data_IF_137819401901
#
_entry.id   IF_137819401901
#
_cell.length_a   1.000
_cell.length_b   1.000
_cell.length_c   1.000
_cell.angle_alpha   90.00
_cell.angle_beta   90.00
_cell.angle_gamma   90.00
#
_symmetry.space_group_name_H-M   'P 1'
#
loop_
_entity.id
_entity.type
_entity.pdbx_description
1 polymer ?
#
# COMPACT_ATOMS: atom_id res chain seq x y z
N UNK A 1 32.71 -0.88 71.47
CA UNK A 1 32.26 -2.18 70.30
C UNK A 1 33.67 -2.03 69.70
N UNK A 2 34.68 -2.63 69.81
CA UNK A 2 35.63 -3.80 69.62
C UNK A 2 35.25 -4.67 67.72
N UNK A 3 36.09 -4.04 66.79
CA UNK A 3 37.12 -4.77 66.22
C UNK A 3 36.10 -6.05 65.13
N UNK A 4 36.77 -5.75 63.94
CA UNK A 4 37.07 -6.87 62.80
C UNK A 4 36.24 -8.26 62.81
N UNK A 5 35.80 -8.40 61.16
CA UNK A 5 36.43 -9.80 60.97
C UNK A 5 36.25 -9.42 59.16
N UNK A 6 37.39 -9.83 58.47
CA UNK A 6 38.01 -9.77 57.34
C UNK A 6 36.92 -10.72 56.41
N UNK A 7 38.28 -11.15 55.28
CA UNK A 7 36.86 -11.95 54.82
C UNK A 7 37.85 -13.48 54.30
N UNK A 8 36.94 -14.72 53.52
CA UNK A 8 38.26 -15.50 52.92
C UNK A 8 36.64 -16.33 51.51
N UNK A 9 37.71 -16.03 50.89
CA UNK A 9 38.64 -16.64 49.86
C UNK A 9 37.41 -18.76 49.40
N UNK A 10 37.50 -18.86 48.28
CA UNK A 10 37.79 -19.81 47.68
C UNK A 10 37.82 -19.68 46.26
N UNK A 11 39.19 -19.88 46.01
CA UNK A 11 40.66 -20.25 44.73
C UNK A 11 39.81 -21.23 44.63
N UNK A 12 39.58 -21.57 42.65
CA UNK A 12 39.45 -22.94 42.21
C UNK A 12 40.27 -22.38 40.56
N UNK A 13 41.08 -23.05 40.86
CA UNK A 13 42.11 -23.19 39.53
C UNK A 13 41.67 -24.26 38.58
N UNK A 14 42.22 -23.80 37.16
CA UNK A 14 42.07 -24.91 36.07
C UNK A 14 40.76 -25.14 35.23
N UNK A 15 41.07 -24.53 33.89
CA UNK A 15 41.18 -25.30 32.92
C UNK A 15 41.94 -24.89 31.63
N UNK A 16 42.81 -24.87 30.71
CA UNK A 16 43.52 -24.17 29.76
C UNK A 16 42.89 -24.95 29.02
N UNK A 17 42.38 -23.84 27.43
CA UNK A 17 41.96 -24.52 26.86
C UNK A 17 41.55 -23.18 25.44
N UNK A 18 42.72 -23.08 24.37
CA UNK A 18 42.47 -22.72 23.13
C UNK A 18 41.79 -21.26 22.64
N UNK A 19 43.36 -20.32 22.56
CA UNK A 19 42.51 -19.40 21.73
C UNK A 19 43.27 -19.67 20.12
N UNK A 20 42.08 -19.87 19.33
CA UNK A 20 41.57 -20.09 18.35
C UNK A 20 41.98 -18.86 17.80
N UNK A 21 42.41 -17.92 17.39
CA UNK A 21 42.13 -17.00 16.95
C UNK A 21 42.92 -17.03 14.64
N UNK A 22 41.35 -17.42 14.39
CA UNK A 22 40.94 -17.52 13.45
C UNK A 22 39.45 -16.88 12.38
N UNK A 23 40.47 -15.76 11.77
CA UNK A 23 39.15 -14.65 11.30
C UNK A 23 37.87 -15.23 11.13
N UNK A 24 36.84 -14.52 12.04
CA UNK A 24 35.14 -14.57 11.06
C UNK A 24 35.65 -13.48 9.99
N UNK A 25 35.37 -13.97 8.87
CA UNK A 25 35.40 -12.60 8.01
C UNK A 25 33.66 -12.61 7.61
N UNK A 26 33.68 -11.55 8.87
CA UNK A 26 32.09 -11.12 8.23
C UNK A 26 32.24 -10.75 7.45
N UNK A 27 31.42 -10.89 6.28
CA UNK A 27 31.16 -10.55 4.72
C UNK A 27 30.05 -9.51 5.47
N UNK A 28 29.95 -8.03 4.91
CA UNK A 28 28.73 -7.06 5.43
C UNK A 28 27.92 -8.33 4.77
N UNK A 29 26.44 -8.66 5.14
CA UNK A 29 25.50 -8.13 4.52
C UNK A 29 25.00 -7.36 4.27
N UNK A 30 25.05 -7.26 3.30
CA UNK A 30 24.18 -6.16 2.59
C UNK A 30 23.25 -6.59 2.23
N UNK A 31 22.22 -6.29 3.46
CA UNK A 31 20.85 -6.43 4.09
C UNK A 31 20.13 -5.21 2.81
N UNK A 32 20.29 -4.90 1.63
CA UNK A 32 19.48 -4.12 0.97
C UNK A 32 18.31 -4.30 2.12
N UNK A 33 18.12 -3.39 3.00
CA UNK A 33 16.91 -2.19 3.37
C UNK A 33 15.88 -1.88 1.85
N UNK A 34 15.93 -3.27 1.48
CA UNK A 34 14.51 -2.70 0.51
C UNK A 34 13.31 -2.50 1.66
N UNK A 35 13.19 -1.62 2.28
CA UNK A 35 11.97 -1.21 3.17
C UNK A 35 11.82 0.18 2.73
N UNK A 36 11.69 -0.07 1.21
CA UNK A 36 10.55 0.77 0.39
C UNK A 36 9.57 -0.03 0.14
N UNK A 37 9.08 -0.61 1.27
CA UNK A 37 7.84 -1.18 1.17
C UNK A 37 6.91 0.12 1.06
N UNK A 38 6.66 0.52 -0.35
CA UNK A 38 5.65 1.57 -1.10
C UNK A 38 4.94 1.82 0.42
N UNK A 39 4.87 2.64 0.62
CA UNK A 39 3.81 2.93 1.90
C UNK A 39 2.59 2.64 1.78
N UNK A 40 1.91 1.84 2.25
CA UNK A 40 0.32 1.61 2.12
C UNK A 40 0.28 2.32 3.04
N UNK A 41 -1.49 3.17 2.15
CA UNK A 41 -2.38 3.96 2.52
C UNK A 41 -3.12 3.29 3.10
N UNK A 42 -4.23 3.14 4.45
CA UNK A 42 -5.17 2.27 4.51
C UNK A 42 -6.30 3.26 4.39
N UNK A 43 -7.44 2.90 3.70
CA UNK A 43 -8.44 3.40 3.16
C UNK A 43 -10.26 2.97 3.56
N UNK A 44 -10.50 4.13 4.05
CA UNK A 44 -12.01 3.05 4.10
C UNK A 44 -13.34 4.14 3.97
N UNK A 45 -14.28 3.72 3.56
CA UNK A 45 -15.96 4.38 3.47
C UNK A 45 -15.77 4.12 4.94
N UNK A 46 -16.43 5.69 5.35
CA UNK A 46 -16.90 6.23 6.52
C UNK A 46 -18.13 6.74 6.38
N UNK A 47 -19.63 7.15 7.20
CA UNK A 47 -20.65 7.34 7.41
C UNK A 47 -20.34 8.91 7.06
N UNK A 48 -21.71 10.05 6.99
CA UNK A 48 -21.27 10.93 7.10
C UNK A 48 -20.70 11.90 6.26
N UNK A 49 -19.46 12.75 6.23
CA UNK A 49 -18.93 13.57 5.48
C UNK A 49 -17.31 13.73 5.53
N UNK A 50 -16.28 14.42 5.03
CA UNK A 50 -15.00 14.68 5.23
C UNK A 50 -15.06 15.87 5.97
N UNK A 51 -16.09 16.73 6.62
CA UNK A 51 -16.26 17.84 7.55
C UNK A 51 -16.85 16.85 8.94
N UNK A 52 -17.10 15.93 8.87
CA UNK A 52 -17.70 15.18 10.05
C UNK A 52 -17.92 13.40 10.03
N UNK A 53 -16.71 12.94 10.24
CA UNK A 53 -16.13 11.47 9.88
C UNK A 53 -16.89 10.72 11.19
N UNK A 54 -17.94 9.67 10.68
CA UNK A 54 -18.90 8.87 11.57
C UNK A 54 -18.04 7.12 11.21
N UNK A 55 -18.84 6.35 11.80
CA UNK A 55 -18.14 5.14 11.41
C UNK A 55 -17.79 4.36 10.17
N UNK A 56 -16.94 3.75 10.47
CA UNK A 56 -16.16 2.93 8.92
C UNK A 56 -17.30 1.99 8.53
N UNK A 57 -18.15 2.17 7.50
CA UNK A 57 -18.82 1.16 6.88
C UNK A 57 -18.06 0.18 6.25
N UNK A 58 -17.00 0.33 5.18
CA UNK A 58 -16.74 -0.21 4.37
C UNK A 58 -15.19 -0.26 4.53
N UNK A 59 -14.20 -1.47 4.56
CA UNK A 59 -13.00 -1.38 4.57
C UNK A 59 -12.39 -1.60 2.93
N UNK A 60 -11.70 -0.45 2.41
CA UNK A 60 -11.01 -0.85 1.43
C UNK A 60 -9.42 -1.19 1.10
N UNK A 61 -9.30 -1.61 0.24
CA UNK A 61 -7.89 -1.94 -0.05
C UNK A 61 -6.93 -1.05 0.43
N UNK A 62 -5.72 -0.86 0.96
CA UNK A 62 -4.51 0.04 1.29
C UNK A 62 -4.29 0.05 -0.24
N UNK A 63 -4.26 1.90 -0.07
CA UNK A 63 -3.19 2.56 -1.18
C UNK A 63 -2.18 2.51 -1.15
N UNK A 64 -1.17 1.85 -2.03
CA UNK A 64 -0.11 1.34 -1.98
C UNK A 64 0.30 2.01 -3.65
N UNK A 65 1.87 2.30 -4.00
CA UNK A 65 2.90 2.49 -5.14
C UNK A 65 2.61 1.03 -5.95
N UNK A 66 2.43 -0.24 -5.28
CA UNK A 66 2.58 -1.68 -5.70
C UNK A 66 1.42 -2.00 -6.22
N UNK A 67 -0.11 -1.58 -6.09
CA UNK A 67 -1.21 -2.11 -6.19
C UNK A 67 -1.72 -1.66 -7.90
N UNK A 68 -0.50 -1.86 -8.59
CA UNK A 68 -0.78 -2.13 -10.04
C UNK A 68 -1.29 -3.90 -9.58
N UNK A 69 -2.64 -3.99 -9.70
CA UNK A 69 -3.08 -5.23 -10.00
C UNK A 69 -2.03 -6.66 -9.94
N UNK A 70 -1.64 -7.01 -9.09
CA UNK A 70 -0.75 -8.31 -8.80
C UNK A 70 -2.37 -9.39 -9.54
N UNK A 71 -2.53 -9.82 -10.11
CA UNK A 71 -3.31 -10.79 -10.88
C UNK A 71 -1.79 -11.40 -11.55
N UNK A 72 -0.73 -11.94 -11.43
CA UNK A 72 0.56 -12.65 -11.29
C UNK A 72 1.76 -12.36 -11.03
N UNK A 73 1.98 -13.41 -9.42
CA UNK A 73 3.22 -13.99 -9.19
C UNK A 73 3.97 -13.85 -10.31
N UNK A 74 4.83 -13.32 -10.53
CA UNK A 74 6.22 -14.07 -11.76
C UNK A 74 6.72 -15.05 -10.84
N UNK A 75 6.44 -16.11 -11.31
CA UNK A 75 7.12 -17.95 -11.33
C UNK A 75 8.24 -17.14 -12.15
N UNK A 76 9.36 -16.96 -11.40
CA UNK A 76 10.74 -16.99 -11.78
C UNK A 76 10.81 -18.63 -11.90
N UNK A 77 10.43 -19.23 -12.98
CA UNK A 77 11.16 -20.45 -13.11
C UNK A 77 12.08 -20.27 -14.38
N UNK A 78 13.16 -20.19 -14.18
CA UNK A 78 14.45 -20.49 -15.08
C UNK A 78 14.00 -22.01 -15.58
N UNK A 79 13.70 -22.19 -16.87
CA UNK A 79 14.05 -23.30 -17.57
C UNK A 79 13.96 -23.08 -19.17
N UNK A 80 15.91 -22.88 -19.25
CA UNK A 80 16.48 -23.17 -20.51
C UNK A 80 15.43 -23.86 -21.41
N UNK A 81 15.49 -23.07 -23.10
CA UNK A 81 15.48 -23.81 -24.38
C UNK A 81 13.85 -24.49 -25.25
N UNK A 82 13.72 -24.03 -25.25
CA UNK A 82 13.33 -24.37 -27.05
C UNK A 82 12.49 -23.69 -28.00
N UNK A 83 12.50 -23.21 -29.29
CA UNK A 83 11.70 -22.98 -29.75
C UNK A 83 11.13 -23.79 -30.92
N UNK A 84 9.19 -23.38 -30.94
CA UNK A 84 9.09 -23.95 -31.90
C UNK A 84 8.04 -23.17 -32.51
N UNK A 85 7.77 -23.40 -33.66
CA UNK A 85 7.09 -22.99 -34.65
C UNK A 85 6.31 -21.31 -34.65
N UNK A 86 6.63 -20.89 -35.79
CA UNK A 86 5.18 -20.07 -36.21
C UNK A 86 3.66 -20.13 -36.60
N UNK A 87 3.00 -19.75 -36.11
CA UNK A 87 1.41 -19.91 -36.56
C UNK A 87 1.02 -18.90 -36.38
N UNK A 88 0.90 -18.01 -36.64
CA UNK A 88 0.11 -17.26 -37.85
C UNK A 88 -1.42 -16.79 -36.91
N UNK A 89 -1.79 -15.07 -37.05
CA UNK A 89 -3.02 -14.41 -37.14
C UNK A 89 -4.32 -14.15 -36.63
N UNK A 90 -4.47 -13.55 -35.67
CA UNK A 90 -5.54 -12.51 -36.34
C UNK A 90 -6.64 -12.04 -35.37
N UNK A 91 -6.83 -11.78 -34.39
CA UNK A 91 -8.05 -9.85 -34.34
C UNK A 91 -7.88 -9.04 -33.63
N UNK A 92 -8.22 -7.85 -33.39
CA UNK A 92 -7.68 -6.96 -32.93
C UNK A 92 -7.67 -6.27 -31.48
N UNK A 93 -6.88 -6.35 -30.97
CA UNK A 93 -6.69 -5.63 -29.36
C UNK A 93 -6.98 -4.32 -29.85
N UNK A 94 -7.86 -3.60 -29.42
CA UNK A 94 -8.17 -2.33 -28.88
C UNK A 94 -7.28 -1.89 -27.89
N UNK A 95 -6.25 -1.21 -28.96
CA UNK A 95 -5.21 -0.18 -28.28
C UNK A 95 -6.54 0.53 -27.44
N UNK A 96 -6.25 0.55 -26.26
CA UNK A 96 -6.52 1.07 -24.28
C UNK A 96 -4.90 1.10 -23.76
N UNK A 97 -4.08 1.29 -24.50
CA UNK A 97 -2.94 1.97 -24.29
C UNK A 97 -3.07 2.75 -22.81
N UNK A 98 -3.64 1.85 -21.88
CA UNK A 98 -2.51 1.79 -20.33
C UNK A 98 -1.31 2.28 -20.71
N UNK A 99 -0.86 3.72 -21.18
CA UNK A 99 0.42 4.15 -20.83
C UNK A 99 1.07 4.02 -19.59
N UNK A 100 1.84 2.58 -19.75
CA UNK A 100 2.36 2.87 -18.31
C UNK A 100 2.71 3.81 -17.54
N UNK A 101 2.43 4.68 -16.60
CA UNK A 101 2.90 6.10 -16.37
C UNK A 101 4.71 5.96 -16.04
N UNK A 102 5.14 6.15 -17.37
CA UNK A 102 6.60 6.26 -17.42
C UNK A 102 6.95 7.58 -16.08
N UNK A 103 7.33 7.07 -15.28
CA UNK A 103 8.36 7.79 -13.78
C UNK A 103 8.95 8.66 -15.02
N UNK A 104 9.11 10.06 -15.21
CA UNK A 104 9.26 11.11 -15.38
C UNK A 104 11.04 11.38 -14.28
N UNK A 105 11.73 11.67 -15.12
CA UNK A 105 13.00 12.00 -13.97
C UNK A 105 12.49 13.05 -13.04
N UNK A 106 11.30 12.99 -12.94
CA UNK A 106 10.59 14.07 -11.59
C UNK A 106 9.42 12.90 -11.18
N UNK A 107 9.90 12.11 -9.62
CA UNK A 107 8.87 11.40 -9.58
C UNK A 107 8.08 11.70 -8.94
N UNK A 108 6.93 11.92 -9.59
CA UNK A 108 5.48 11.81 -8.99
C UNK A 108 5.05 10.33 -8.63
N UNK A 109 4.97 9.97 -7.43
CA UNK A 109 4.45 8.86 -6.08
C UNK A 109 2.74 8.85 -6.66
N UNK A 110 2.67 7.81 -7.73
CA UNK A 110 1.35 7.54 -7.48
C UNK A 110 1.03 5.97 -7.22
N UNK A 111 0.19 6.06 -6.25
CA UNK A 111 -0.11 5.37 -5.16
C UNK A 111 -2.09 4.67 -5.54
N UNK A 112 -2.18 3.78 -5.80
CA UNK A 112 -3.34 3.10 -6.51
C UNK A 112 -4.12 2.17 -5.70
N UNK A 113 -5.31 1.69 -5.62
CA UNK A 113 -5.94 0.89 -5.07
C UNK A 113 -6.90 0.15 -6.06
N UNK A 114 -7.51 -1.01 -5.60
CA UNK A 114 -9.07 -1.19 -6.29
C UNK A 114 -9.64 -1.98 -5.04
N UNK A 115 -10.87 -2.03 -5.19
CA UNK A 115 -11.73 -2.78 -3.86
C UNK A 115 -13.28 -2.90 -4.75
N UNK A 116 -14.32 -4.33 -4.74
CA UNK A 116 -15.31 -4.48 -4.72
C UNK A 116 -16.28 -3.98 -3.37
N UNK A 117 -17.08 -2.91 -3.46
CA UNK A 117 -17.88 -3.24 -2.30
C UNK A 117 -19.00 -3.68 -2.17
N UNK A 118 -19.70 -4.41 -1.31
CA UNK A 118 -20.74 -4.71 -1.24
C UNK A 118 -22.23 -4.10 -1.25
N UNK A 119 -22.18 -2.80 -1.80
CA UNK A 119 -22.97 -1.66 -2.22
C UNK A 119 -23.85 -1.11 -3.37
N UNK A 120 -24.30 -1.11 -3.84
CA UNK A 120 -25.04 -0.55 -4.94
C UNK A 120 -25.02 1.41 -4.91
N UNK A 121 -23.86 1.73 -6.04
CA UNK A 121 -23.50 2.92 -5.96
C UNK A 121 -24.95 4.13 -6.03
N UNK A 122 -26.08 3.78 -5.91
CA UNK A 122 -26.94 4.64 -5.63
C UNK A 122 -26.82 4.73 -4.23
N UNK A 123 -26.96 3.61 -3.31
CA UNK A 123 -26.75 3.82 -2.39
C UNK A 123 -25.78 4.45 -1.38
N UNK A 124 -24.38 4.40 -1.90
CA UNK A 124 -23.65 5.02 -1.88
C UNK A 124 -23.30 6.34 -2.15
N UNK A 125 -24.14 6.85 -2.91
CA UNK A 125 -24.16 8.31 -3.42
C UNK A 125 -25.11 8.87 -2.38
N UNK A 126 -26.18 8.82 -2.17
CA UNK A 126 -27.25 9.35 -1.44
C UNK A 126 -27.19 9.08 -0.01
N UNK A 127 -26.85 7.95 0.42
CA UNK A 127 -26.34 7.75 1.76
C UNK A 127 -25.74 9.00 3.15
N UNK A 128 -24.73 9.74 2.03
CA UNK A 128 -24.02 10.76 2.82
C UNK A 128 -22.46 9.65 3.36
N UNK A 129 -21.91 9.65 2.63
CA UNK A 129 -20.77 8.79 2.74
C UNK A 129 -19.52 9.79 2.06
N UNK A 130 -18.18 9.35 3.16
CA UNK A 130 -16.98 9.64 2.64
C UNK A 130 -16.13 9.13 2.34
N UNK A 131 -15.02 8.74 1.49
CA UNK A 131 -13.56 7.84 1.48
C UNK A 131 -12.64 8.83 2.57
N UNK A 132 -12.26 7.75 3.08
CA UNK A 132 -11.02 9.07 4.09
C UNK A 132 -9.65 7.80 3.79
N UNK A 133 -8.22 8.16 3.79
CA UNK A 133 -7.44 7.56 3.24
C UNK A 133 -6.50 8.22 4.70
N UNK A 134 -5.80 7.43 5.35
CA UNK A 134 -5.27 7.18 6.41
C UNK A 134 -3.29 7.18 6.50
N UNK A 135 -2.78 8.16 7.06
CA UNK A 135 -1.17 8.03 6.52
C UNK A 135 -0.49 6.98 6.77
N UNK A 136 -0.94 5.78 7.72
CA UNK A 136 -0.28 4.68 7.80
C UNK A 136 -0.68 3.12 8.55
N UNK A 137 -0.61 2.11 8.52
CA UNK A 137 -1.16 1.18 9.46
C UNK A 137 -0.95 1.77 10.78
N UNK A 138 0.30 2.21 11.43
CA UNK A 138 1.19 2.32 12.84
C UNK A 138 0.70 3.86 12.73
N UNK A 139 0.04 4.85 12.53
CA UNK A 139 -0.28 5.92 12.36
C UNK A 139 -1.95 6.18 11.88
N UNK A 140 -2.66 5.22 12.10
CA UNK A 140 -4.28 5.19 11.35
C UNK A 140 -5.24 6.37 12.08
N UNK A 141 -4.70 7.20 13.02
CA UNK A 141 -5.13 8.50 13.60
C UNK A 141 -5.12 9.77 12.55
N UNK A 142 -4.09 9.82 11.80
CA UNK A 142 -3.85 10.69 10.73
C UNK A 142 -4.33 10.52 9.33
N UNK A 143 -4.92 11.64 8.50
CA UNK A 143 -5.68 11.51 7.86
C UNK A 143 -4.97 12.33 6.64
N UNK A 144 -4.41 11.95 5.59
CA UNK A 144 -4.24 12.19 4.08
C UNK A 144 -4.34 12.80 3.04
N UNK A 145 -6.16 12.26 3.01
CA UNK A 145 -7.05 12.50 2.03
C UNK A 145 -8.27 12.01 2.00
N UNK A 146 -9.25 13.31 1.72
CA UNK A 146 -10.75 12.59 1.83
C UNK A 146 -11.69 13.32 0.86
N UNK A 147 -12.52 12.51 0.44
CA UNK A 147 -13.63 13.06 -0.58
C UNK A 147 -14.56 12.24 -0.64
N UNK A 148 -15.85 13.37 -0.31
CA UNK A 148 -16.88 13.28 -0.17
C UNK A 148 -17.99 12.29 -1.34
N UNK A 149 -18.75 10.94 -1.03
CA UNK A 149 -18.97 10.35 -1.83
C UNK A 149 -20.56 10.86 -2.39
N UNK A 150 -20.27 12.18 -3.11
CA UNK A 150 -21.63 12.39 -3.78
C UNK A 150 -21.69 13.53 -5.11
N UNK A 151 -22.96 13.25 -5.54
CA UNK A 151 -23.47 13.65 -7.11
C UNK A 151 -23.89 12.66 -7.55
N UNK A 152 -23.54 12.61 -8.89
CA UNK A 152 -24.53 12.07 -9.98
C UNK A 152 -23.34 10.95 -10.88
N UNK A 153 -23.43 9.80 -11.32
CA UNK A 153 -22.98 8.76 -11.60
C UNK A 153 -22.76 9.30 -13.42
N UNK A 154 -21.94 9.57 -14.26
CA UNK A 154 -22.02 9.27 -15.81
C UNK A 154 -22.32 8.48 -16.14
N UNK A 155 -23.18 8.85 -17.92
CA UNK A 155 -23.49 7.81 -18.30
C UNK A 155 -23.01 6.25 -18.55
N UNK A 156 -21.61 6.16 -17.73
CA UNK A 156 -20.53 4.87 -18.29
C UNK A 156 -21.25 4.42 -16.70
N UNK A 157 -21.99 4.74 -16.19
CA UNK A 157 -21.56 4.31 -14.77
C UNK A 157 -20.82 4.62 -13.77
N UNK A 158 -20.09 5.26 -13.78
CA UNK A 158 -18.59 6.24 -13.17
C UNK A 158 -19.46 7.09 -12.17
N UNK A 159 -19.27 7.22 -10.87
CA UNK A 159 -19.08 8.45 -10.04
C UNK A 159 -17.26 8.74 -9.85
N UNK A 160 -16.93 9.82 -10.22
CA UNK A 160 -15.59 10.32 -9.70
C UNK A 160 -15.28 11.43 -8.75
N UNK A 161 -14.82 10.87 -7.83
CA UNK A 161 -14.62 12.27 -6.65
C UNK A 161 -13.44 12.21 -6.63
N UNK A 162 -13.08 13.35 -6.29
CA UNK A 162 -11.61 14.49 -5.87
C UNK A 162 -11.56 13.91 -4.14
N UNK A 163 -10.25 13.65 -4.68
CA UNK A 163 -10.08 13.47 -2.48
C UNK A 163 -8.62 14.49 -2.46
N UNK A 164 -9.32 15.47 -1.08
CA UNK A 164 -8.56 16.74 -0.86
C UNK A 164 -7.56 16.17 0.13
N UNK A 165 -6.34 16.90 -0.12
CA UNK A 165 -5.37 16.69 0.99
C UNK A 165 -6.38 17.67 2.18
N UNK A 166 -5.35 16.41 3.18
CA UNK A 166 -5.89 17.17 4.90
C UNK A 166 -4.85 16.72 5.74
N UNK A 167 -4.46 17.81 6.95
CA UNK A 167 -3.83 18.04 7.72
C UNK A 167 -2.51 18.68 7.03
N UNK A 168 -2.35 19.17 5.63
CA UNK A 168 -1.16 19.49 5.02
C UNK A 168 -0.52 18.16 4.49
N UNK A 169 -1.05 17.07 4.62
CA UNK A 169 -0.07 16.41 3.94
C UNK A 169 0.50 15.75 2.75
N UNK A 170 0.11 17.19 1.76
CA UNK A 170 0.71 17.06 0.63
C UNK A 170 0.48 15.47 -0.55
N UNK A 171 -0.69 15.18 0.01
CA UNK A 171 -1.53 14.31 -0.90
C UNK A 171 -2.49 14.48 -1.65
N UNK A 172 -2.84 14.49 -2.95
CA UNK A 172 -4.32 14.36 -3.44
C UNK A 172 -4.74 13.52 -4.08
N UNK A 173 -5.92 13.08 -4.60
CA UNK A 173 -6.04 12.08 -5.78
C UNK A 173 -7.35 12.10 -5.55
N UNK A 174 -7.86 10.43 -6.80
CA UNK A 174 -9.30 10.71 -7.08
C UNK A 174 -9.46 9.53 -6.87
N UNK A 175 -10.98 9.25 -6.15
CA UNK A 175 -11.55 8.28 -6.59
C UNK A 175 -12.77 7.77 -7.83
N UNK A 176 -12.46 6.72 -8.51
CA UNK A 176 -13.82 6.05 -9.15
C UNK A 176 -14.25 5.06 -8.80
N UNK A 177 -15.53 5.13 -8.93
CA UNK A 177 -16.84 4.64 -8.38
C UNK A 177 -17.33 3.81 -9.47
N UNK A 178 -17.64 2.55 -9.69
CA UNK A 178 -17.77 1.88 -11.00
C UNK A 178 -19.23 0.99 -10.42
N UNK A 179 -20.45 1.50 -10.59
CA UNK A 179 -21.59 0.31 -10.76
C UNK A 179 -21.58 -1.28 -11.45
N UNK A 180 -21.48 -1.87 -11.17
CA UNK A 180 -20.92 -3.24 -11.37
C UNK A 180 -22.27 -3.81 -12.19
N UNK A 181 -23.30 -3.10 -12.02
CA UNK A 181 -25.07 -3.39 -12.18
C UNK A 181 -25.13 -4.91 -11.72
N UNK A 182 -24.36 -5.56 -10.69
CA UNK A 182 -25.33 -6.38 -9.95
C UNK A 182 -25.43 -5.88 -8.63
N UNK A 183 -25.34 -5.27 -8.50
CA UNK A 183 -25.55 -4.27 -7.04
C UNK A 183 -24.29 -4.22 -6.04
N UNK A 184 -23.39 -4.41 -6.58
CA UNK A 184 -22.36 -3.97 -6.05
C UNK A 184 -21.13 -2.64 -6.99
N UNK A 185 -20.14 -2.20 -5.27
CA UNK A 185 -19.68 -1.33 -6.80
C UNK A 185 -18.22 -1.19 -6.65
N UNK A 186 -17.31 -1.13 -8.19
CA UNK A 186 -15.82 -1.00 -7.57
C UNK A 186 -15.16 0.08 -7.75
N UNK A 187 -14.69 0.43 -6.59
CA UNK A 187 -14.25 1.41 -6.01
C UNK A 187 -12.48 1.79 -5.79
N UNK A 188 -11.91 2.09 -7.14
CA UNK A 188 -10.67 2.40 -7.58
C UNK A 188 -10.16 4.10 -7.38
N UNK A 189 -9.45 3.96 -6.31
CA UNK A 189 -8.04 4.57 -5.70
C UNK A 189 -7.35 4.97 -6.21
N UNK A 190 -7.08 6.80 -6.59
CA UNK A 190 -5.43 6.99 -7.37
C UNK A 190 -5.00 8.35 -6.11
N UNK A 191 -4.06 8.05 -5.46
CA UNK A 191 -3.23 9.35 -4.50
C UNK A 191 -2.27 9.68 -5.62
N UNK A 192 -1.52 11.00 -5.52
CA UNK A 192 -0.75 11.24 -6.11
C UNK A 192 -0.12 12.23 -5.21
N UNK A 193 1.19 12.38 -4.47
CA UNK A 193 2.28 13.36 -3.79
C UNK A 193 2.59 14.16 -4.15
N UNK A 194 2.16 15.65 -4.04
CA UNK A 194 2.76 16.58 -4.71
C UNK A 194 4.28 16.99 -3.46
N UNK A 195 5.29 16.98 -4.73
CA UNK A 195 6.45 17.41 -4.22
C UNK A 195 6.58 18.81 -4.13
N UNK A 196 6.65 19.45 -2.41
CA UNK A 196 6.57 20.58 -2.46
C UNK A 196 7.90 21.34 -2.43
#
# INVERSE_FOLDING_TARGET
MRLSMSPARALSMIAAGIALTLGIVIAPTIASAQDAAATAHPAHIHSGSCAELGDVVHPLTDVSADATSDTGTPVADDAFATPHSMEAMASPEMDTGMGTPVAGPFGVGVATSETIVQAALADLSAGGYAINVHESAENIGNYIACGDIAGTAADSGDLTIQLAALNDSGYTGTAVLHDNGDGTTTVSITLMQDES
#
